data_IF_880784888610
#
_entry.id   IF_880784888610
#
_cell.length_a   1.000
_cell.length_b   1.000
_cell.length_c   1.000
_cell.angle_alpha   90.00
_cell.angle_beta   90.00
_cell.angle_gamma   90.00
#
_symmetry.space_group_name_H-M   'P 1'
#
loop_
_entity.id
_entity.type
_entity.pdbx_description
1 polymer ?
#
# COMPACT_ATOMS: atom_id res chain seq x y z
N UNK A 1 -2.81 21.04 3.82
CA UNK A 1 -1.88 19.78 3.13
C UNK A 1 -2.85 18.97 2.50
N UNK A 2 -3.09 18.79 1.52
CA UNK A 2 -3.97 17.92 0.18
C UNK A 2 -3.58 17.06 0.02
N UNK A 3 -2.72 16.25 1.30
CA UNK A 3 -2.33 14.85 1.11
C UNK A 3 -3.17 13.89 2.29
N UNK A 4 -3.58 12.93 2.50
CA UNK A 4 -3.99 12.26 3.58
C UNK A 4 -2.95 11.71 4.40
N UNK A 5 -1.68 11.97 4.58
CA UNK A 5 -0.93 11.60 4.95
C UNK A 5 0.45 11.45 4.77
N UNK A 6 1.86 12.45 5.45
CA UNK A 6 2.98 12.67 5.26
C UNK A 6 4.12 12.17 6.35
N UNK A 7 5.36 11.11 5.57
CA UNK A 7 6.45 11.28 6.31
C UNK A 7 7.25 12.20 6.62
N UNK A 8 7.55 13.05 7.97
CA UNK A 8 8.35 13.83 8.32
C UNK A 8 10.01 13.19 8.44
N UNK A 9 10.96 12.93 7.46
CA UNK A 9 11.55 12.18 7.60
C UNK A 9 12.97 12.75 8.56
N UNK A 10 12.83 14.22 8.89
CA UNK A 10 13.25 15.16 9.62
C UNK A 10 13.67 15.02 11.13
N UNK A 11 12.78 14.11 10.96
CA UNK A 11 12.21 14.59 13.04
C UNK A 11 11.25 12.90 13.35
N UNK A 12 11.52 12.27 12.20
CA UNK A 12 10.84 10.73 12.15
C UNK A 12 9.40 11.02 12.52
N UNK A 13 8.60 11.59 11.89
CA UNK A 13 7.10 11.54 12.13
C UNK A 13 6.48 11.26 11.21
N UNK A 14 5.09 10.28 11.66
CA UNK A 14 4.55 9.87 10.20
C UNK A 14 2.97 11.36 10.90
N UNK A 15 2.56 11.98 9.98
CA UNK A 15 1.69 12.70 9.96
C UNK A 15 -0.14 12.05 9.20
N UNK A 16 -0.60 12.05 9.98
CA UNK A 16 -2.29 11.28 9.24
C UNK A 16 -3.54 12.04 8.95
N UNK A 17 -4.35 12.21 8.12
CA UNK A 17 -5.13 13.00 8.10
C UNK A 17 -6.39 12.64 9.12
N UNK A 18 -6.69 13.29 10.10
CA UNK A 18 -7.65 12.83 11.05
C UNK A 18 -9.27 12.46 10.68
N UNK A 19 -9.33 13.73 10.02
CA UNK A 19 -10.85 13.40 9.40
C UNK A 19 -10.86 12.06 8.24
N UNK A 20 -9.95 11.52 8.49
CA UNK A 20 -10.42 9.82 7.56
C UNK A 20 -10.84 9.03 8.71
N UNK A 21 -11.81 8.33 8.01
CA UNK A 21 -12.30 6.72 8.65
C UNK A 21 -11.09 6.17 9.28
N UNK A 22 -10.63 5.65 10.59
CA UNK A 22 -9.97 4.97 11.26
C UNK A 22 -9.55 3.97 10.37
N UNK A 23 -9.84 2.93 9.32
CA UNK A 23 -9.57 2.21 8.21
C UNK A 23 -8.52 2.49 7.09
N UNK A 24 -9.09 3.68 6.95
CA UNK A 24 -7.89 4.95 5.83
C UNK A 24 -7.03 5.07 6.79
N UNK A 25 -7.15 5.86 7.60
CA UNK A 25 -6.05 6.16 8.36
C UNK A 25 -4.78 5.03 8.59
N UNK A 26 -5.34 3.60 9.07
CA UNK A 26 -4.38 2.31 8.97
C UNK A 26 -3.48 2.30 7.60
N UNK A 27 -4.86 2.55 6.41
CA UNK A 27 -4.02 2.21 4.98
C UNK A 27 -2.85 3.14 5.00
N UNK A 28 -3.41 5.02 5.04
CA UNK A 28 -2.00 5.74 4.81
C UNK A 28 -0.93 5.16 5.74
N UNK A 29 -0.97 5.01 7.05
CA UNK A 29 -0.19 4.86 7.84
C UNK A 29 1.12 3.46 6.86
N UNK A 30 0.27 2.71 6.50
CA UNK A 30 0.96 1.12 5.92
C UNK A 30 1.89 1.93 4.87
N UNK A 31 1.42 2.82 4.21
CA UNK A 31 2.65 3.82 2.91
C UNK A 31 3.43 4.46 3.39
N UNK A 32 2.84 5.44 4.76
CA UNK A 32 4.14 6.12 5.26
C UNK A 32 4.63 5.39 6.04
N UNK A 33 4.76 4.22 6.38
CA UNK A 33 5.49 3.33 6.90
C UNK A 33 6.55 2.77 6.20
N UNK A 34 6.18 2.80 4.52
CA UNK A 34 7.27 2.06 3.68
C UNK A 34 8.07 3.20 3.51
N UNK A 35 7.69 4.76 3.63
CA UNK A 35 8.87 5.69 3.46
C UNK A 35 10.21 5.39 4.49
N UNK A 36 10.00 4.66 5.56
CA UNK A 36 11.29 5.21 6.92
C UNK A 36 12.09 4.18 6.00
N UNK A 37 12.82 4.69 6.68
CA UNK A 37 14.52 4.36 5.97
C UNK A 37 14.90 4.39 4.63
N UNK A 38 13.64 5.00 3.96
CA UNK A 38 14.10 5.46 2.31
C UNK A 38 15.06 6.63 2.54
N UNK A 39 16.18 7.14 1.96
CA UNK A 39 17.09 8.17 2.07
C UNK A 39 16.19 9.10 1.09
N UNK A 40 15.86 10.37 1.88
CA UNK A 40 15.93 11.30 1.40
C UNK A 40 16.36 11.51 0.45
N UNK A 41 18.21 11.80 -0.03
CA UNK A 41 18.78 11.94 -1.09
C UNK A 41 18.10 10.96 -2.24
N UNK A 42 17.93 9.43 -1.85
CA UNK A 42 17.40 8.93 -2.98
C UNK A 42 15.15 9.39 -3.82
N UNK A 43 14.84 9.47 -2.49
CA UNK A 43 13.17 10.34 -2.68
C UNK A 43 13.45 11.59 -3.96
N UNK A 44 14.41 12.17 -3.69
CA UNK A 44 14.38 13.70 -4.20
C UNK A 44 16.00 13.55 -5.50
N UNK A 45 16.57 12.53 -5.78
CA UNK A 45 17.50 12.36 -6.46
C UNK A 45 17.12 11.96 -8.03
N UNK A 46 15.86 11.67 -8.01
CA UNK A 46 15.61 11.56 -9.65
C UNK A 46 13.99 11.40 -9.55
N UNK A 47 13.22 11.97 -10.93
CA UNK A 47 11.70 11.27 -10.51
C UNK A 47 11.36 10.07 -10.88
N UNK A 48 12.16 8.90 -11.49
CA UNK A 48 12.24 7.91 -11.36
C UNK A 48 12.19 6.82 -10.34
N UNK A 49 13.18 7.24 -9.20
CA UNK A 49 13.38 6.38 -7.83
C UNK A 49 12.06 7.53 -7.17
N UNK A 50 11.67 8.65 -7.35
CA UNK A 50 10.17 9.11 -6.61
C UNK A 50 9.12 8.04 -7.19
N UNK A 51 9.15 7.88 -8.17
CA UNK A 51 8.15 6.96 -8.72
C UNK A 51 7.76 5.65 -8.20
N UNK A 52 8.98 5.02 -7.70
CA UNK A 52 9.54 3.90 -7.58
C UNK A 52 9.31 3.64 -6.36
N UNK A 53 9.69 4.25 -5.60
CA UNK A 53 9.22 4.32 -3.93
C UNK A 53 7.83 4.54 -3.74
N UNK A 54 7.34 5.21 -4.81
CA UNK A 54 5.77 5.69 -4.13
C UNK A 54 5.33 4.26 -4.28
N UNK A 55 5.37 3.66 -5.53
CA UNK A 55 5.15 2.14 -6.44
C UNK A 55 5.04 1.29 -4.86
N UNK A 56 6.44 1.53 -4.07
CA UNK A 56 6.63 0.48 -3.11
C UNK A 56 6.08 0.89 -1.89
N UNK A 57 5.85 1.92 -1.87
CA UNK A 57 4.77 2.26 -0.56
C UNK A 57 3.32 1.82 -0.92
N UNK A 58 2.99 2.08 -2.26
CA UNK A 58 1.42 1.63 -2.42
C UNK A 58 1.34 0.32 -2.28
N UNK A 59 2.41 -0.84 -2.95
CA UNK A 59 2.20 -2.34 -2.45
C UNK A 59 1.96 -2.39 -1.00
N UNK A 60 2.86 -1.45 -0.36
CA UNK A 60 2.81 -2.17 0.92
C UNK A 60 1.18 -1.73 1.52
N UNK A 61 0.73 -0.51 1.24
CA UNK A 61 -0.56 -0.42 1.69
C UNK A 61 -1.46 -1.27 0.98
N UNK A 62 -1.46 -1.75 0.24
CA UNK A 62 -2.47 -3.07 -0.61
C UNK A 62 -2.27 -3.88 0.07
N UNK A 63 -0.92 -4.69 0.63
CA UNK A 63 -0.93 -6.20 1.32
C UNK A 63 -1.67 -5.72 2.17
N UNK A 64 -1.89 -4.71 3.22
CA UNK A 64 -2.52 -4.40 4.02
C UNK A 64 -4.30 -4.74 3.71
N UNK A 65 -4.42 -3.97 3.01
CA UNK A 65 -5.96 -4.01 2.59
C UNK A 65 -6.44 -5.57 2.48
N UNK A 66 -5.30 -6.18 1.49
CA UNK A 66 -5.86 -7.48 0.72
C UNK A 66 -6.07 -8.23 2.11
N UNK A 67 -5.13 -8.03 3.23
CA UNK A 67 -5.22 -9.02 4.42
C UNK A 67 -6.25 -8.26 5.52
N UNK A 68 -6.77 -7.58 5.39
CA UNK A 68 -8.38 -7.12 6.10
C UNK A 68 -9.57 -7.71 4.90
N UNK A 69 -9.31 -7.42 3.71
CA UNK A 69 -10.19 -7.96 3.00
C UNK A 69 -10.03 -9.27 2.92
N UNK A 70 -9.51 -10.32 3.33
CA UNK A 70 -9.41 -11.51 3.18
C UNK A 70 -9.63 -11.91 4.90
N UNK A 71 -9.65 -11.31 5.55
CA UNK A 71 -10.29 -11.68 7.42
C UNK A 71 -11.61 -11.33 7.18
N UNK A 72 -12.34 -10.18 6.45
CA UNK A 72 -13.61 -10.02 6.07
C UNK A 72 -13.94 -10.64 5.77
N UNK A 73 -13.85 -11.12 4.31
CA UNK A 73 -15.02 -11.74 3.78
C UNK A 73 -14.38 -13.62 3.88
N UNK A 74 -13.52 -14.06 4.21
CA UNK A 74 -13.44 -15.56 4.45
C UNK A 74 -12.49 -16.20 3.01
N UNK A 75 -12.00 -15.39 1.97
CA UNK A 75 -11.77 -16.06 0.98
C UNK A 75 -10.14 -16.30 1.00
N UNK A 76 -9.92 -17.33 0.06
CA UNK A 76 -8.36 -17.58 -0.17
C UNK A 76 -8.09 -16.83 -1.45
N UNK A 77 -6.86 -16.67 -1.37
CA UNK A 77 -5.96 -15.44 -2.43
C UNK A 77 -6.33 -15.97 -3.43
N UNK A 78 -6.69 -17.18 -3.72
CA UNK A 78 -6.64 -17.97 -5.08
C UNK A 78 -8.34 -17.67 -5.94
N UNK A 79 -9.20 -17.09 -4.71
CA UNK A 79 -10.40 -17.00 -5.62
C UNK A 79 -10.68 -15.54 -5.65
N UNK A 80 -9.59 -14.79 -5.31
CA UNK A 80 -9.43 -13.44 -5.13
C UNK A 80 -10.05 -12.85 -6.68
N UNK A 81 -11.29 -11.75 -7.10
CA UNK A 81 -11.36 -10.87 -8.02
C UNK A 81 -10.36 -10.02 -7.93
N UNK A 82 -9.34 -9.08 -8.78
CA UNK A 82 -8.82 -8.07 -8.79
C UNK A 82 -9.56 -7.03 -8.86
N UNK A 83 -11.07 -7.09 -9.64
CA UNK A 83 -11.48 -5.71 -9.65
C UNK A 83 -12.93 -5.94 -8.37
N UNK A 84 -13.09 -6.68 -8.11
CA UNK A 84 -14.33 -6.55 -6.60
C UNK A 84 -13.24 -5.90 -5.66
N UNK A 85 -12.15 -6.59 -5.76
CA UNK A 85 -11.08 -6.14 -4.70
C UNK A 85 -11.02 -4.66 -4.48
N UNK A 86 -11.05 -4.22 -5.84
CA UNK A 86 -10.61 -2.79 -6.02
C UNK A 86 -11.69 -1.71 -5.87
N UNK A 87 -12.48 -2.56 -6.49
CA UNK A 87 -14.28 -1.42 -5.86
C UNK A 87 -14.18 -1.71 -4.75
N UNK A 88 -14.17 -2.48 -3.82
CA UNK A 88 -14.81 -3.46 -2.56
C UNK A 88 -13.90 -2.02 -1.47
N UNK A 89 -12.68 -1.76 -1.91
CA UNK A 89 -11.14 -1.10 -1.16
C UNK A 89 -11.05 0.33 -1.91
N UNK A 90 -11.75 0.55 -2.61
CA UNK A 90 -12.10 2.16 -3.40
C UNK A 90 -10.71 2.22 -3.92
N UNK A 91 -10.08 1.30 -4.47
CA UNK A 91 -9.04 1.81 -5.38
C UNK A 91 -9.60 2.01 -6.89
N UNK A 92 -8.46 3.02 -7.04
CA UNK A 92 -8.98 3.92 -8.62
C UNK A 92 -7.76 3.30 -9.35
N UNK A 93 -7.82 3.22 -10.82
CA UNK A 93 -7.04 2.51 -11.60
C UNK A 93 -5.83 2.76 -11.44
N UNK A 94 -5.24 3.60 -10.57
CA UNK A 94 -4.03 4.01 -10.56
C UNK A 94 -2.95 3.40 -9.71
N UNK A 95 -4.20 2.56 -9.05
CA UNK A 95 -3.09 1.54 -8.08
C UNK A 95 -3.12 0.11 -8.57
N UNK A 96 -3.74 -0.12 -10.24
CA UNK A 96 -3.94 -1.44 -10.87
C UNK A 96 -2.70 -2.38 -10.86
N UNK A 97 -1.32 -1.76 -11.54
CA UNK A 97 -0.10 -2.34 -11.44
C UNK A 97 0.53 -2.86 -9.71
N UNK A 98 0.24 -2.01 -8.74
CA UNK A 98 0.47 -2.47 -7.43
C UNK A 98 -0.47 -3.17 -6.86
N UNK A 99 -1.77 -3.77 -7.45
CA UNK A 99 -2.44 -4.34 -7.40
C UNK A 99 -2.22 -6.10 -7.77
N UNK A 100 -1.63 -6.02 -9.07
CA UNK A 100 -0.94 -6.94 -9.86
C UNK A 100 0.13 -7.36 -9.15
N UNK A 101 1.11 -6.44 -8.75
CA UNK A 101 2.26 -7.52 -7.79
C UNK A 101 1.94 -7.44 -6.64
N UNK A 102 1.05 -7.18 -5.74
CA UNK A 102 0.66 -7.99 -4.48
C UNK A 102 0.31 -9.33 -4.19
N UNK A 103 -1.03 -9.53 -5.40
CA UNK A 103 -1.80 -10.74 -5.78
C UNK A 103 -0.47 -11.43 -6.27
N UNK A 104 0.55 -11.61 -7.07
CA UNK A 104 1.35 -12.10 -7.87
C UNK A 104 2.52 -12.58 -6.34
N UNK A 105 3.19 -11.53 -5.61
CA UNK A 105 3.58 -11.56 -4.49
C UNK A 105 3.23 -13.03 -3.81
N UNK A 106 1.76 -12.78 -2.84
CA UNK A 106 1.02 -13.99 -2.53
C UNK A 106 0.58 -14.83 -2.91
N UNK A 107 0.36 -15.29 -3.86
CA UNK A 107 0.31 -16.44 -4.77
C UNK A 107 1.72 -17.46 -5.05
N UNK A 108 2.75 -16.72 -4.85
CA UNK A 108 3.63 -17.08 -5.21
C UNK A 108 4.87 -17.56 -4.18
N UNK A 109 4.27 -16.66 -2.73
CA UNK A 109 4.88 -17.01 -1.63
C UNK A 109 4.48 -18.23 -1.07
N UNK A 110 2.83 -18.29 -1.40
CA UNK A 110 2.47 -19.73 -1.06
C UNK A 110 2.72 -20.90 -1.77
N UNK A 111 3.44 -21.07 -3.30
CA UNK A 111 4.11 -22.05 -3.66
C UNK A 111 5.24 -22.68 -3.37
N UNK A 112 5.74 -21.62 -2.78
CA UNK A 112 7.01 -21.82 -2.28
C UNK A 112 7.27 -22.79 -0.56
N UNK A 113 6.07 -22.69 -0.47
CA UNK A 113 6.13 -23.27 1.46
C UNK A 113 5.22 -24.36 1.40
N UNK A 114 4.97 -25.28 0.24
CA UNK A 114 4.92 -26.52 0.12
C UNK A 114 5.88 -27.23 -0.57
#
# INVERSE_FOLDING_TARGET
MDADGYYMADIDVIVINSNLPPLQQKYVLEHELAHIGQSSLLYEATPAEHIRLEFEANCSMIAGMLDDYLGQTGLLIEEISKTLFMEQCGLSGQYDNAVDRVLALRLNGMQAAL
#
